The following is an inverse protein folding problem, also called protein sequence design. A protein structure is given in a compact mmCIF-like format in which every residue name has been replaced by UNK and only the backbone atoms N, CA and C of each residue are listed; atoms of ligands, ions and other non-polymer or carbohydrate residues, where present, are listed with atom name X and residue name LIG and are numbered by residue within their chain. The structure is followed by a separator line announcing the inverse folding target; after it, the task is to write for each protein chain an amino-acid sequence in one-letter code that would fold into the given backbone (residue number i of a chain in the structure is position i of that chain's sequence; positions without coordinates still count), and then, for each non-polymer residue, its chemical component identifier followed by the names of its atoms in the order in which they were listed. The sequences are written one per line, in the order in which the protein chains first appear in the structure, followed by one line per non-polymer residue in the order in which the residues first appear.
data_IF_810240755528
#
_entry.id   IF_810240755528
#
_cell.length_a   1.000
_cell.length_b   1.000
_cell.length_c   1.000
_cell.angle_alpha   90.00
_cell.angle_beta   90.00
_cell.angle_gamma   90.00
#
_symmetry.space_group_name_H-M   'P 1'
#
loop_
_entity.id
_entity.type
_entity.pdbx_description
1 polymer ?
#
# COMPACT_ATOMS: atom_id res chain seq x y z
N UNK A 1 10.70 15.44 -38.21
CA UNK A 1 11.25 16.22 -36.68
C UNK A 1 10.30 15.90 -35.76
N UNK A 2 10.91 15.44 -34.67
CA UNK A 2 10.09 15.33 -33.23
C UNK A 2 11.06 15.60 -31.75
N UNK A 3 10.75 16.70 -31.37
CA UNK A 3 11.57 16.75 -30.48
C UNK A 3 11.20 16.43 -29.19
N UNK A 4 11.62 15.24 -28.56
CA UNK A 4 11.18 15.09 -27.82
C UNK A 4 12.29 15.61 -26.81
N UNK A 5 11.24 16.49 -25.75
CA UNK A 5 11.92 17.17 -24.76
C UNK A 5 12.09 15.96 -23.74
N UNK A 6 13.47 15.71 -23.40
CA UNK A 6 14.08 14.80 -22.51
C UNK A 6 14.05 16.11 -20.86
N UNK A 7 12.93 15.63 -20.23
CA UNK A 7 13.17 16.52 -19.27
C UNK A 7 13.84 15.52 -18.52
N UNK A 8 14.99 16.12 -18.32
CA UNK A 8 15.87 15.33 -16.95
C UNK A 8 15.61 15.93 -15.86
N UNK A 9 14.48 15.16 -15.28
CA UNK A 9 14.05 15.62 -14.20
C UNK A 9 15.49 14.71 -13.18
N UNK A 10 16.37 15.88 -12.66
CA UNK A 10 17.75 15.68 -11.92
C UNK A 10 16.36 15.54 -10.80
N UNK A 11 15.72 14.36 -10.50
CA UNK A 11 15.14 14.16 -8.85
C UNK A 11 15.60 12.64 -8.70
N UNK A 12 16.07 12.39 -8.05
CA UNK A 12 16.54 11.29 -6.93
C UNK A 12 15.13 10.22 -6.67
N UNK A 13 14.71 9.74 -7.90
CA UNK A 13 13.78 8.71 -8.08
C UNK A 13 13.99 7.25 -7.17
N UNK A 14 13.28 7.30 -5.86
CA UNK A 14 13.82 6.30 -4.83
C UNK A 14 12.60 4.78 -5.45
N UNK A 15 13.04 3.94 -5.95
CA UNK A 15 12.52 2.80 -6.04
C UNK A 15 13.30 1.46 -5.57
N UNK A 16 12.44 0.72 -4.81
CA UNK A 16 12.79 -0.55 -4.37
C UNK A 16 12.30 -1.82 -5.33
N UNK A 17 12.99 -2.69 -5.61
CA UNK A 17 12.59 -3.73 -6.87
C UNK A 17 12.22 -4.90 -5.47
N UNK A 18 10.92 -4.97 -5.37
CA UNK A 18 10.73 -5.94 -4.18
C UNK A 18 9.75 -7.01 -4.90
N UNK A 19 10.27 -8.01 -4.58
CA UNK A 19 9.25 -9.45 -4.51
C UNK A 19 8.48 -9.44 -3.90
N UNK A 20 6.83 -9.08 -4.19
CA UNK A 20 5.70 -9.23 -3.60
C UNK A 20 4.99 -10.30 -3.26
N UNK A 21 5.43 -11.38 -2.36
CA UNK A 21 3.95 -12.83 -2.11
C UNK A 21 2.81 -12.36 -3.18
N UNK A 22 2.38 -13.36 -3.26
CA UNK A 22 1.09 -13.11 -4.06
C UNK A 22 -0.12 -13.44 -2.82
N UNK A 23 0.03 -13.05 -1.55
CA UNK A 23 -0.83 -12.68 -0.58
C UNK A 23 -1.61 -11.35 -0.43
N UNK A 24 -2.78 -11.39 -0.41
CA UNK A 24 -3.65 -9.98 -0.40
C UNK A 24 -3.06 -9.28 0.76
N UNK A 25 -2.86 -9.60 2.38
CA UNK A 25 -2.40 -9.29 3.10
C UNK A 25 -1.09 -8.74 3.03
N UNK A 26 -0.40 -9.42 2.12
CA UNK A 26 1.18 -8.74 1.90
C UNK A 26 1.19 -7.49 1.17
N UNK A 27 0.04 -7.64 0.18
CA UNK A 27 0.18 -6.17 -1.15
C UNK A 27 -0.07 -5.06 -0.06
N UNK A 28 -1.12 -5.54 0.85
CA UNK A 28 -1.50 -4.37 1.91
C UNK A 28 -0.65 -4.08 2.74
N UNK A 29 0.61 -5.26 3.52
CA UNK A 29 1.24 -4.38 4.01
C UNK A 29 2.62 -3.44 3.36
N UNK A 30 2.56 -4.32 2.10
CA UNK A 30 3.46 -3.11 1.11
C UNK A 30 3.13 -1.98 0.89
N UNK A 31 1.57 -1.75 0.11
CA UNK A 31 1.10 -0.28 0.23
C UNK A 31 0.91 0.25 2.13
N UNK A 32 1.26 0.04 2.68
CA UNK A 32 1.27 0.48 4.31
C UNK A 32 2.71 1.11 4.55
N UNK A 33 4.20 0.05 3.92
CA UNK A 33 5.26 0.58 3.64
C UNK A 33 4.78 1.86 2.91
N UNK A 34 4.19 1.97 2.15
CA UNK A 34 5.11 3.06 0.93
C UNK A 34 4.67 4.42 1.74
N UNK A 35 3.11 4.39 1.78
CA UNK A 35 2.34 5.03 3.17
C UNK A 35 3.32 5.62 3.47
N UNK A 36 3.70 5.08 5.01
CA UNK A 36 5.05 5.03 6.19
C UNK A 36 6.15 6.27 5.51
N UNK A 37 6.69 5.26 4.15
CA UNK A 37 7.77 5.89 3.82
C UNK A 37 7.52 7.46 3.19
N UNK A 38 6.58 7.71 2.87
CA UNK A 38 6.30 9.35 2.34
C UNK A 38 5.90 10.13 3.64
N UNK A 39 5.31 9.39 4.65
CA UNK A 39 4.63 10.60 5.66
C UNK A 39 5.77 10.46 7.40
N UNK A 40 7.00 9.78 6.99
CA UNK A 40 8.06 9.76 7.70
C UNK A 40 7.40 9.25 8.83
N UNK A 41 6.67 7.96 8.64
CA UNK A 41 5.82 7.38 10.02
C UNK A 41 7.10 6.53 10.80
N UNK A 42 7.45 6.37 11.91
CA UNK A 42 9.09 5.86 12.64
C UNK A 42 8.46 5.40 14.35
N UNK A 43 7.01 4.86 13.67
CA UNK A 43 6.52 4.05 15.02
C UNK A 43 6.96 2.66 15.15
N UNK A 44 8.28 2.45 16.00
CA UNK A 44 8.18 0.94 16.86
C UNK A 44 7.21 0.25 16.16
N UNK A 45 5.90 0.52 16.49
CA UNK A 45 4.65 -0.43 16.62
C UNK A 45 4.17 -0.72 15.16
N UNK A 46 4.74 -0.40 14.13
CA UNK A 46 4.10 -0.35 12.82
C UNK A 46 5.25 -0.83 12.00
N UNK A 47 6.39 -0.94 12.33
CA UNK A 47 7.66 -1.38 11.87
C UNK A 47 7.19 -2.87 11.62
N UNK A 48 6.72 -3.79 12.74
CA UNK A 48 6.22 -5.13 12.61
C UNK A 48 5.02 -5.10 11.17
N UNK A 49 4.17 -3.69 11.33
CA UNK A 49 3.32 -4.32 10.08
C UNK A 49 3.77 -4.22 8.64
N UNK A 50 4.69 -3.51 8.32
CA UNK A 50 5.64 -3.09 7.48
C UNK A 50 6.67 -4.48 6.66
N UNK A 51 6.83 -5.51 7.43
CA UNK A 51 7.55 -6.46 7.00
C UNK A 51 6.91 -7.84 5.95
N UNK A 52 6.54 -7.60 4.98
CA UNK A 52 5.88 -7.86 3.98
C UNK A 52 6.09 -9.36 3.61
N UNK A 53 7.80 -9.72 3.92
CA UNK A 53 8.04 -11.21 4.33
C UNK A 53 7.99 -11.50 4.96
N UNK A 54 7.30 -11.61 6.03
CA UNK A 54 6.95 -12.03 7.53
C UNK A 54 5.30 -12.61 7.68
N UNK A 55 4.29 -12.20 6.19
CA UNK A 55 3.07 -11.75 6.09
C UNK A 55 2.20 -13.52 6.74
N UNK A 56 3.52 -14.74 6.84
CA UNK A 56 2.86 -16.06 7.10
C UNK A 56 2.99 -16.15 8.32
N UNK A 57 3.72 -16.07 9.13
CA UNK A 57 3.75 -15.90 10.16
C UNK A 57 2.68 -15.07 11.54
N UNK A 58 1.74 -13.94 10.35
CA UNK A 58 0.63 -13.24 11.07
C UNK A 58 -0.58 -14.08 11.78
N UNK A 59 -1.29 -13.75 12.81
CA UNK A 59 -2.78 -14.66 13.43
C UNK A 59 -3.25 -13.33 13.07
N UNK A 60 -4.82 -14.03 12.95
CA UNK A 60 -6.16 -13.54 12.35
C UNK A 60 -6.42 -11.67 12.84
N UNK A 61 -6.13 -11.82 13.71
CA UNK A 61 -5.97 -10.57 14.81
C UNK A 61 -5.08 -9.55 14.19
N UNK A 62 -4.18 -10.18 14.24
CA UNK A 62 -3.06 -8.71 13.44
C UNK A 62 -3.53 -8.58 11.65
N UNK A 63 -4.16 -9.67 10.93
CA UNK A 63 -4.91 -9.11 9.60
C UNK A 63 -5.69 -8.58 9.72
N UNK A 64 -6.76 -8.49 10.58
CA UNK A 64 -7.15 -7.67 10.89
C UNK A 64 -7.32 -5.87 11.31
N UNK A 65 -6.22 -6.23 12.47
CA UNK A 65 -4.88 -4.30 12.39
C UNK A 65 -4.93 -3.96 11.18
N UNK A 66 -4.21 -4.99 10.68
CA UNK A 66 -3.40 -4.30 8.91
C UNK A 66 -4.77 -3.85 7.82
N UNK A 67 -5.50 -4.60 8.40
CA UNK A 67 -6.95 -4.30 7.46
C UNK A 67 -7.83 -2.90 7.49
N UNK A 68 -7.84 -2.83 8.98
CA UNK A 68 -8.39 -1.31 9.73
C UNK A 68 -7.20 -0.28 9.59
N UNK A 69 -6.00 -0.79 9.64
CA UNK A 69 -4.99 0.62 9.75
C UNK A 69 -5.03 0.85 7.89
N UNK A 70 -5.28 -0.02 6.77
CA UNK A 70 -4.87 0.14 5.62
C UNK A 70 -6.86 1.45 5.15
N UNK A 71 -7.74 0.86 5.69
CA UNK A 71 -8.91 1.68 5.78
C UNK A 71 -8.69 3.19 6.34
N UNK A 72 -8.31 3.16 7.80
CA UNK A 72 -7.70 4.57 7.82
C UNK A 72 -6.43 5.33 6.99
N UNK A 73 -5.75 4.81 6.31
CA UNK A 73 -4.58 4.98 5.40
C UNK A 73 -5.55 4.68 3.75
N UNK A 74 -6.49 5.41 4.21
CA UNK A 74 -7.18 5.37 2.44
C UNK A 74 -6.43 6.23 1.59
N UNK A 75 -6.50 5.47 0.12
CA UNK A 75 -5.76 6.59 -1.10
C UNK A 75 -6.44 8.00 -1.75
N UNK A 76 -8.11 7.50 -1.05
CA UNK A 76 -8.49 8.95 -1.15
C UNK A 76 -8.02 9.98 -0.06
N UNK A 77 -8.37 9.89 0.97
CA UNK A 77 -7.55 10.63 1.93
C UNK A 77 -6.26 11.26 1.40
N UNK A 78 -5.39 9.92 0.69
CA UNK A 78 -4.29 10.70 0.51
C UNK A 78 -3.26 11.40 -0.79
N UNK A 79 -4.49 10.71 -1.78
CA UNK A 79 -4.51 11.33 -3.06
C UNK A 79 -4.69 12.80 -3.10
N UNK A 80 -3.75 13.47 -3.81
CA UNK A 80 -3.77 14.92 -4.23
C UNK A 80 -3.08 15.40 -3.22
N UNK A 81 -2.73 14.51 -2.21
CA UNK A 81 -1.71 15.33 -1.16
C UNK A 81 -0.41 14.92 -1.25
N UNK A 82 -0.19 13.35 -0.87
CA UNK A 82 0.97 12.90 -1.20
C UNK A 82 1.08 11.20 -2.12
N UNK A 83 0.12 11.43 -2.50
CA UNK A 83 -0.07 10.37 -3.74
C UNK A 83 -0.28 10.66 -4.83
N UNK A 84 0.25 10.81 -6.08
CA UNK A 84 -0.27 11.53 -7.24
C UNK A 84 -0.13 10.73 -8.46
N UNK A 85 -1.79 10.19 -9.09
CA UNK A 85 -1.70 9.94 -10.22
C UNK A 85 -1.03 10.08 -11.33
N UNK A 86 0.44 10.18 -12.27
CA UNK A 86 0.99 10.66 -12.66
C UNK A 86 1.61 10.28 -13.60
N UNK A 87 1.19 9.12 -14.53
CA UNK A 87 1.69 7.77 -14.95
C UNK A 87 3.03 8.60 -16.12
N UNK A 88 2.87 9.77 -16.55
CA UNK A 88 4.17 10.02 -17.08
C UNK A 88 5.18 10.75 -16.29
N UNK A 89 4.99 10.71 -14.42
CA UNK A 89 6.29 11.11 -13.89
C UNK A 89 7.05 9.28 -13.57
N UNK A 90 6.36 8.08 -13.89
CA UNK A 90 6.82 6.76 -13.55
C UNK A 90 6.72 6.02 -14.91
N UNK A 91 7.43 6.86 -15.92
CA UNK A 91 7.78 5.80 -17.37
C UNK A 91 8.23 3.87 -17.22
N UNK A 92 9.03 3.90 -16.36
CA UNK A 92 10.01 2.28 -16.03
C UNK A 92 9.25 1.55 -15.02
N UNK A 93 9.01 2.24 -14.48
CA UNK A 93 8.40 1.76 -12.90
C UNK A 93 6.73 1.89 -12.66
N UNK A 94 6.17 0.91 -12.02
CA UNK A 94 4.72 1.26 -11.44
C UNK A 94 4.22 1.95 -10.31
N UNK A 95 5.22 2.37 -9.59
CA UNK A 95 5.17 3.35 -8.40
C UNK A 95 7.00 4.05 -8.37
N UNK A 96 6.93 5.50 -8.20
CA UNK A 96 7.75 6.02 -8.02
C UNK A 96 7.82 7.20 -7.03
N UNK A 97 8.87 7.51 -5.96
CA UNK A 97 9.00 7.96 -5.20
C UNK A 97 10.18 9.40 -5.51
N UNK A 98 9.71 10.35 -4.93
CA UNK A 98 10.54 11.50 -5.01
C UNK A 98 10.41 12.60 -3.52
N UNK A 99 11.55 13.20 -3.71
CA UNK A 99 11.00 14.51 -2.24
C UNK A 99 10.82 15.42 -2.57
N UNK A 100 10.13 16.35 -1.59
CA UNK A 100 9.23 17.33 -2.06
C UNK A 100 9.87 18.49 -2.12
N UNK A 101 11.30 18.66 -1.89
CA UNK A 101 12.44 19.53 -2.08
C UNK A 101 12.20 19.81 -3.60
N UNK A 102 12.37 19.05 -4.60
CA UNK A 102 12.40 18.37 -6.03
C UNK A 102 11.41 19.10 -6.84
N UNK A 103 9.91 19.04 -6.85
CA UNK A 103 8.52 18.96 -7.29
C UNK A 103 7.70 20.22 -6.68
N UNK A 104 8.17 21.05 -6.17
CA UNK A 104 8.03 22.22 -5.83
C UNK A 104 6.97 22.96 -6.70
N UNK A 105 7.52 23.12 -7.92
CA UNK A 105 6.64 23.78 -9.05
C UNK A 105 5.76 23.02 -9.79
N UNK A 106 5.29 22.06 -9.53
CA UNK A 106 4.15 21.20 -10.54
C UNK A 106 3.47 21.00 -9.61
N UNK A 107 3.24 20.62 -8.00
CA UNK A 107 1.88 19.71 -7.72
C UNK A 107 1.70 20.93 -6.05
N UNK A 108 0.55 20.96 -5.98
CA UNK A 108 0.33 21.31 -4.71
C UNK A 108 0.22 20.23 -3.47
N UNK A 109 1.78 20.24 -3.11
CA UNK A 109 1.97 19.48 -2.30
C UNK A 109 2.30 19.85 -0.82
N UNK A 110 1.67 19.06 -0.05
CA UNK A 110 1.09 19.43 1.57
C UNK A 110 2.32 18.68 2.88
N UNK A 111 2.51 19.80 3.40
CA UNK A 111 3.93 19.84 4.06
C UNK A 111 3.64 19.15 5.30
N UNK A 112 2.47 18.76 5.83
CA UNK A 112 1.83 18.20 6.93
C UNK A 112 0.50 17.28 6.39
N UNK A 113 0.15 16.16 7.13
CA UNK A 113 -0.90 15.72 7.30
C UNK A 113 -1.53 15.01 8.86
N UNK A 114 -2.90 15.44 9.08
CA UNK A 114 -3.12 14.92 10.11
C UNK A 114 -3.33 13.07 9.51
N UNK A 115 -2.97 12.10 10.53
CA UNK A 115 -3.47 11.17 10.18
C UNK A 115 -3.56 10.39 12.43
N UNK A 116 -4.62 9.66 12.20
CA UNK A 116 -4.66 8.83 13.35
C UNK A 116 -4.63 10.24 14.81
N UNK A 117 -5.12 11.43 14.32
CA UNK A 117 -5.06 12.65 15.33
C UNK A 117 -3.45 13.00 15.57
N UNK A 118 -2.56 12.58 15.00
CA UNK A 118 -1.45 13.59 15.41
C UNK A 118 -0.98 14.40 13.54
N UNK A 119 -0.58 15.60 13.68
CA UNK A 119 -0.11 16.10 12.76
C UNK A 119 1.45 15.62 11.97
N UNK A 120 1.54 14.76 11.01
CA UNK A 120 2.88 14.11 10.23
C UNK A 120 3.25 15.07 9.31
N UNK A 121 4.61 15.09 9.36
CA UNK A 121 5.52 15.87 8.21
C UNK A 121 5.74 14.75 7.07
N UNK A 122 5.36 15.33 5.91
CA UNK A 122 5.30 14.25 5.03
C UNK A 122 7.20 14.86 3.78
N UNK A 123 7.68 13.90 3.90
CA UNK A 123 9.03 13.65 3.65
C UNK A 123 9.11 13.81 2.15
N UNK A 124 8.02 12.90 1.94
CA UNK A 124 8.27 12.41 0.17
C UNK A 124 6.81 12.44 -0.36
N UNK A 125 6.69 12.11 -1.58
CA UNK A 125 5.95 12.14 -2.30
C UNK A 125 6.24 11.07 -3.28
N UNK A 126 4.90 10.37 -3.43
CA UNK A 126 4.82 8.73 -4.56
C UNK A 126 3.60 9.22 -5.86
N UNK A 127 4.66 8.72 -6.85
CA UNK A 127 3.64 8.95 -7.90
C UNK A 127 3.39 7.77 -8.30
N UNK A 128 2.36 7.00 -8.85
CA UNK A 128 2.07 6.12 -8.78
C UNK A 128 0.96 5.59 -10.38
N UNK A 129 1.13 4.53 -10.87
CA UNK A 129 -0.15 4.05 -12.34
C UNK A 129 -1.28 3.90 -11.71
N UNK A 130 -2.16 3.96 -12.17
CA UNK A 130 -3.56 3.05 -11.17
C UNK A 130 -3.54 1.92 -11.32
N UNK A 131 -2.60 0.92 -12.39
CA UNK A 131 -2.32 -0.39 -12.13
C UNK A 131 -1.88 -0.87 -10.79
N UNK A 132 -0.88 0.01 -10.62
CA UNK A 132 -0.53 -0.54 -9.24
C UNK A 132 -1.33 -0.24 -7.95
N UNK A 133 -2.00 0.88 -7.75
CA UNK A 133 -3.29 1.03 -6.75
C UNK A 133 -4.22 -0.17 -6.61
N UNK A 134 -4.84 -0.48 -7.84
CA UNK A 134 -5.65 -1.31 -8.27
C UNK A 134 -5.12 -2.92 -7.96
N UNK A 135 -3.66 -3.41 -8.19
CA UNK A 135 -2.96 -4.55 -7.92
C UNK A 135 -2.76 -4.61 -6.43
N UNK A 136 -1.98 -3.36 -5.61
CA UNK A 136 -1.50 -3.57 -4.18
C UNK A 136 -2.68 -2.88 -2.99
N UNK A 137 -3.72 -2.08 -3.92
CA UNK A 137 -4.77 -1.73 -2.83
C UNK A 137 -6.07 -2.13 -3.06
N UNK A 138 -6.97 -1.52 -3.86
CA UNK A 138 -8.33 -2.19 -4.38
C UNK A 138 -8.54 -3.86 -4.30
N UNK A 139 -7.98 -4.34 -5.04
CA UNK A 139 -7.99 -5.81 -5.19
C UNK A 139 -8.03 -6.56 -3.81
N UNK A 140 -6.40 -6.42 -3.06
CA UNK A 140 -6.52 -7.14 -1.52
C UNK A 140 -7.52 -6.60 -0.36
N UNK A 141 -7.75 -5.54 -0.76
CA UNK A 141 -8.50 -4.60 0.22
C UNK A 141 -10.10 -5.56 0.14
N UNK A 142 -10.78 -5.41 -1.33
CA UNK A 142 -12.02 -6.04 -1.62
C UNK A 142 -11.79 -7.69 -1.09
N UNK A 143 -10.99 -8.49 -1.42
CA UNK A 143 -10.38 -9.80 -1.11
C UNK A 143 -10.52 -10.00 0.58
N UNK A 144 -9.82 -8.75 1.53
CA UNK A 144 -9.80 -8.98 2.66
C UNK A 144 -11.62 -8.65 2.94
N UNK A 145 -11.82 -7.60 2.64
CA UNK A 145 -13.27 -7.54 2.78
C UNK A 145 -14.23 -8.46 2.51
N UNK A 146 -14.42 -9.04 1.83
CA UNK A 146 -14.85 -10.33 1.64
C UNK A 146 -14.44 -11.41 2.56
N UNK A 147 -13.02 -11.47 2.84
CA UNK A 147 -12.93 -12.57 3.80
C UNK A 147 -13.31 -12.33 5.52
N UNK A 148 -13.43 -10.81 5.44
CA UNK A 148 -13.85 -10.58 6.99
C UNK A 148 -15.31 -10.29 6.63
N UNK A 149 -16.05 -10.16 5.99
CA UNK A 149 -17.16 -10.13 6.06
C UNK A 149 -18.24 -11.35 7.01
N UNK A 150 -19.40 -11.79 7.22
CA UNK A 150 -20.38 -13.01 8.01
C UNK A 150 -20.11 -13.88 6.76
N UNK A 151 -20.16 -13.43 5.79
CA UNK A 151 -20.24 -14.44 4.23
C UNK A 151 -19.02 -15.20 3.92
N UNK A 152 -17.87 -14.43 4.07
CA UNK A 152 -16.48 -15.14 3.75
C UNK A 152 -16.19 -15.96 4.94
N UNK A 153 -16.05 -15.47 6.31
CA UNK A 153 -16.00 -15.99 7.50
C UNK A 153 -16.78 -17.99 7.49
N UNK A 154 -18.38 -17.45 7.23
CA UNK A 154 -19.44 -18.62 6.92
C UNK A 154 -18.62 -19.74 5.76
N UNK A 155 -18.05 -19.07 5.22
CA UNK A 155 -17.31 -19.61 3.54
C UNK A 155 -15.97 -20.65 4.40
N UNK A 156 -15.39 -19.95 4.98
CA UNK A 156 -13.75 -20.37 5.11
C UNK A 156 -14.75 -21.57 6.07
N UNK A 157 -15.20 -21.20 7.03
CA UNK A 157 -15.93 -22.27 8.33
C UNK A 157 -16.12 -23.54 7.37
N UNK A 158 -16.87 -23.34 6.59
CA UNK A 158 -17.77 -24.88 5.84
C UNK A 158 -16.45 -25.41 5.32
N UNK A 159 -15.56 -24.30 4.28
CA UNK A 159 -13.71 -25.40 3.75
C UNK A 159 -13.40 -26.08 5.01
N UNK A 160 -13.30 -25.48 5.97
CA UNK A 160 -12.59 -26.10 7.23
C UNK A 160 -13.16 -27.53 7.36
N UNK A 161 -14.82 -27.26 7.51
CA UNK A 161 -15.67 -28.40 7.77
C UNK A 161 -15.39 -29.84 7.17
N UNK A 162 -15.23 -29.09 5.86
CA UNK A 162 -15.49 -30.18 4.44
C UNK A 162 -13.99 -30.90 4.80
N UNK A 163 -12.71 -30.01 4.87
CA UNK A 163 -11.49 -30.68 5.19
C UNK A 163 -11.18 -31.47 5.81
N UNK A 164 -11.81 -30.82 7.39
CA UNK A 164 -11.83 -32.04 8.37
C UNK A 164 -12.61 -33.17 8.58
N UNK A 165 -14.12 -33.43 7.73
CA UNK A 165 -14.77 -34.04 7.03
C UNK A 165 -14.02 -35.53 6.45
N UNK A 166 -13.41 -34.92 5.18
CA UNK A 166 -12.02 -35.51 4.30
C UNK A 166 -11.56 -36.43 5.04
N UNK A 167 -10.97 -35.95 6.36
CA UNK A 167 -9.78 -36.35 7.22
C UNK A 167 -10.16 -37.56 8.04
N UNK A 168 -11.24 -37.76 8.22
CA UNK A 168 -11.73 -39.26 9.66
C UNK A 168 -12.49 -39.97 8.89
N UNK A 169 -12.53 -39.73 7.37
CA UNK A 169 -12.30 -41.20 6.69
C UNK A 169 -11.78 -41.69 5.90
N UNK A 170 -10.68 -42.10 6.54
CA UNK A 170 -9.15 -43.24 6.32
C UNK A 170 -8.82 -43.75 6.96
#
# INVERSE_FOLDING_TARGET
MAMIQNTNFDVKAFGKNVTIPNADIAKIMYYIDCVCTVIDYNDREIQRYRNYSNWANMSDAEDRLIFILALALSPDELENKVFFNSPQLCPNSNNQFYEIGQIKNQLLIVQSLFIGGQQRNVKKIMAYKPAWMQTFYLQPMRNLAFRFSPEGQRQEAARRAMLSQACVIS
#
